data_IF_901255175687
#
_entry.id   IF_901255175687
#
_cell.length_a   1.000
_cell.length_b   1.000
_cell.length_c   1.000
_cell.angle_alpha   90.00
_cell.angle_beta   90.00
_cell.angle_gamma   90.00
#
_symmetry.space_group_name_H-M   'P 1'
#
loop_
_entity.id
_entity.type
_entity.pdbx_description
1 polymer ?
#
# COMPACT_ATOMS: atom_id res chain seq x y z
N UNK A 1 24.95 -40.37 60.48
CA UNK A 1 25.08 -41.07 59.29
C UNK A 1 24.07 -40.45 58.29
N UNK A 2 24.48 -39.64 57.67
CA UNK A 2 24.30 -38.66 56.54
C UNK A 2 23.67 -40.18 55.31
N UNK A 3 21.80 -39.67 55.40
CA UNK A 3 21.30 -40.94 53.95
C UNK A 3 22.30 -40.71 52.60
N UNK A 4 22.66 -41.59 51.84
CA UNK A 4 22.99 -41.49 50.69
C UNK A 4 22.03 -41.21 49.68
N UNK A 5 20.67 -40.97 50.54
CA UNK A 5 19.42 -40.73 49.62
C UNK A 5 18.77 -39.50 49.64
N UNK A 6 19.27 -39.08 50.32
CA UNK A 6 19.15 -37.04 50.73
C UNK A 6 19.58 -36.31 49.60
N UNK A 7 21.06 -36.18 49.43
CA UNK A 7 21.01 -35.35 48.23
C UNK A 7 20.50 -35.87 47.09
N UNK A 8 19.72 -36.99 46.33
CA UNK A 8 19.13 -36.97 45.22
C UNK A 8 17.65 -36.17 45.31
N UNK A 9 17.41 -36.02 46.56
CA UNK A 9 15.52 -35.45 47.02
C UNK A 9 16.68 -34.10 46.79
N UNK A 10 17.42 -33.43 47.25
CA UNK A 10 17.69 -32.22 47.39
C UNK A 10 18.02 -31.66 45.93
N UNK A 11 18.76 -32.53 45.23
CA UNK A 11 19.09 -32.26 43.87
C UNK A 11 17.85 -32.16 42.86
N UNK A 12 16.94 -33.01 43.01
CA UNK A 12 15.78 -33.04 42.35
C UNK A 12 14.37 -31.92 42.51
N UNK A 13 14.42 -31.70 44.03
CA UNK A 13 13.90 -29.86 44.15
C UNK A 13 14.79 -28.83 43.61
N UNK A 14 15.89 -28.92 43.75
CA UNK A 14 16.62 -27.55 42.95
C UNK A 14 16.54 -27.42 41.85
N UNK A 15 16.48 -28.66 40.86
CA UNK A 15 16.27 -28.85 39.69
C UNK A 15 15.23 -28.08 39.50
N UNK A 16 14.03 -28.71 40.06
CA UNK A 16 13.02 -27.63 39.93
C UNK A 16 12.99 -26.71 40.22
N UNK A 17 12.91 -25.95 41.08
CA UNK A 17 13.10 -24.26 41.40
C UNK A 17 14.01 -23.87 40.24
N UNK A 18 15.31 -24.06 39.58
CA UNK A 18 15.80 -23.58 38.81
C UNK A 18 14.94 -23.56 37.23
N UNK A 19 14.39 -25.14 37.01
CA UNK A 19 13.30 -24.91 35.91
C UNK A 19 11.88 -24.02 35.96
N UNK A 20 11.43 -23.99 37.51
CA UNK A 20 10.18 -22.88 37.23
C UNK A 20 11.08 -21.44 37.40
N UNK A 21 12.00 -21.22 37.76
CA UNK A 21 12.72 -19.95 37.49
C UNK A 21 12.80 -19.38 36.45
N UNK A 22 13.50 -20.27 35.26
CA UNK A 22 13.75 -20.10 34.21
C UNK A 22 12.56 -20.22 33.03
N UNK A 23 11.40 -20.78 33.54
CA UNK A 23 10.14 -21.17 32.46
C UNK A 23 9.33 -19.60 33.28
N UNK A 24 9.61 -19.17 34.55
CA UNK A 24 8.91 -17.70 34.92
C UNK A 24 9.40 -16.72 34.51
N UNK A 25 11.10 -16.70 34.02
CA UNK A 25 11.51 -15.56 33.57
C UNK A 25 11.04 -15.79 31.93
N UNK A 26 10.92 -17.04 31.28
CA UNK A 26 10.83 -16.54 29.82
C UNK A 26 9.46 -16.06 29.31
N UNK A 27 8.30 -16.77 30.45
CA UNK A 27 7.26 -16.28 30.50
C UNK A 27 7.16 -14.79 30.88
N UNK A 28 8.08 -14.29 31.49
CA UNK A 28 7.75 -12.65 31.67
C UNK A 28 8.64 -11.78 30.42
N UNK A 29 9.55 -12.50 29.78
CA UNK A 29 10.43 -11.56 28.82
C UNK A 29 9.18 -11.88 27.74
N UNK A 30 8.66 -13.10 27.29
CA UNK A 30 7.75 -13.41 26.14
C UNK A 30 6.52 -12.48 26.31
N UNK A 31 5.77 -12.75 27.68
CA UNK A 31 4.87 -11.49 27.83
C UNK A 31 5.11 -9.98 28.13
N UNK A 32 6.08 -9.54 28.35
CA UNK A 32 6.76 -8.40 27.81
C UNK A 32 7.19 -7.90 26.34
N UNK A 33 7.74 -8.79 25.38
CA UNK A 33 7.91 -8.64 24.18
C UNK A 33 6.69 -8.78 23.45
N UNK A 34 5.65 -9.57 24.13
CA UNK A 34 4.70 -9.50 23.28
C UNK A 34 3.30 -8.55 23.60
N UNK A 35 3.18 -8.07 24.40
CA UNK A 35 2.85 -6.51 25.53
C UNK A 35 2.86 -5.65 24.49
N UNK A 36 4.51 -5.68 23.98
CA UNK A 36 5.02 -4.22 23.15
C UNK A 36 4.83 -4.64 21.85
N UNK A 37 4.68 -5.69 21.33
CA UNK A 37 4.20 -6.37 19.69
C UNK A 37 3.24 -5.76 19.85
N UNK A 38 2.20 -6.41 20.55
CA UNK A 38 0.59 -5.94 20.31
C UNK A 38 0.46 -4.53 20.76
N UNK A 39 0.84 -4.34 21.52
CA UNK A 39 0.80 -2.27 21.45
C UNK A 39 1.31 -1.51 20.48
N UNK A 40 2.37 -1.99 19.81
CA UNK A 40 2.89 -1.18 18.74
C UNK A 40 1.94 -1.61 17.41
N UNK A 41 1.33 -3.03 17.27
CA UNK A 41 0.32 -3.62 16.39
C UNK A 41 -1.29 -3.21 16.12
N UNK A 42 -1.39 -2.48 17.46
CA UNK A 42 -3.06 -2.04 17.87
C UNK A 42 -2.64 -0.54 17.25
N UNK A 43 -1.92 0.60 17.51
CA UNK A 43 -1.71 2.30 17.19
C UNK A 43 -1.31 1.78 15.51
N UNK A 44 -0.77 0.80 14.87
CA UNK A 44 -0.54 0.88 13.36
C UNK A 44 -1.81 0.48 12.67
N UNK A 45 -2.59 -0.45 13.49
CA UNK A 45 -3.65 -0.87 12.79
C UNK A 45 -4.91 -0.04 12.61
N UNK A 46 -5.14 0.71 13.69
CA UNK A 46 -6.01 2.04 13.70
C UNK A 46 -5.37 2.79 12.30
N UNK A 47 -4.57 3.30 12.58
CA UNK A 47 -4.08 4.18 11.28
C UNK A 47 -4.25 3.79 10.10
N UNK A 48 -3.66 2.17 9.67
CA UNK A 48 -3.99 1.58 8.80
C UNK A 48 -5.80 1.73 7.86
N UNK A 49 -6.52 1.10 9.14
CA UNK A 49 -8.07 1.31 9.07
C UNK A 49 -8.37 2.45 8.56
N UNK A 50 -8.22 3.46 9.43
CA UNK A 50 -8.52 4.83 9.17
C UNK A 50 -8.01 5.17 7.44
N UNK A 51 -6.90 5.32 7.45
CA UNK A 51 -6.19 5.66 5.69
C UNK A 51 -6.83 4.87 4.99
N UNK A 52 -7.33 3.74 5.12
CA UNK A 52 -7.88 2.44 4.34
C UNK A 52 -9.81 3.23 3.88
N UNK A 53 -10.06 3.02 5.45
CA UNK A 53 -11.07 3.82 4.96
C UNK A 53 -12.08 4.95 3.95
N UNK A 54 -11.15 5.94 4.54
CA UNK A 54 -10.73 7.54 4.95
C UNK A 54 -10.32 8.02 2.66
N UNK A 55 -9.40 6.82 2.61
CA UNK A 55 -8.62 7.28 0.86
C UNK A 55 -8.59 6.52 0.29
N UNK A 56 -7.83 5.07 0.67
CA UNK A 56 -7.70 4.10 -0.05
C UNK A 56 -8.63 3.75 -0.52
N UNK A 57 -9.82 2.90 0.07
CA UNK A 57 -10.78 2.69 -0.62
C UNK A 57 -11.74 3.54 -1.53
N UNK A 58 -12.28 4.76 -0.97
CA UNK A 58 -12.61 5.63 -1.88
C UNK A 58 -12.04 6.00 -3.34
N UNK A 59 -10.81 5.91 -3.04
CA UNK A 59 -9.80 6.52 -4.31
C UNK A 59 -9.53 5.21 -5.59
N UNK A 60 -9.80 4.14 -4.63
CA UNK A 60 -8.88 3.06 -5.51
C UNK A 60 -10.48 2.76 -6.39
N UNK A 61 -11.94 2.69 -5.79
CA UNK A 61 -12.70 2.48 -6.18
C UNK A 61 -13.23 3.38 -6.96
N UNK A 62 -12.69 4.74 -7.15
CA UNK A 62 -13.07 5.80 -8.26
C UNK A 62 -12.20 5.28 -9.55
N UNK A 63 -11.45 5.09 -9.43
CA UNK A 63 -9.97 4.79 -10.50
C UNK A 63 -10.79 3.30 -11.12
N UNK A 64 -11.06 2.40 -10.17
CA UNK A 64 -11.11 0.59 -10.35
C UNK A 64 -12.65 1.26 -11.50
N UNK A 65 -13.34 2.02 -10.93
CA UNK A 65 -14.62 2.05 -11.68
C UNK A 65 -14.57 2.15 -13.27
N UNK A 66 -13.32 3.59 -13.27
CA UNK A 66 -13.22 4.56 -14.60
C UNK A 66 -12.04 3.45 -15.47
N UNK A 67 -11.30 2.44 -14.70
CA UNK A 67 -10.65 1.46 -16.01
C UNK A 67 -11.52 0.01 -16.12
N UNK A 68 -12.83 0.13 -15.48
CA UNK A 68 -14.01 -0.93 -15.89
C UNK A 68 -15.08 -0.02 -16.78
N UNK A 69 -15.22 0.74 -16.69
CA UNK A 69 -15.65 1.72 -17.89
C UNK A 69 -14.98 1.81 -19.04
N UNK A 70 -14.03 2.18 -19.05
CA UNK A 70 -13.29 2.75 -20.40
C UNK A 70 -12.90 0.80 -20.95
N UNK A 71 -12.61 -0.05 -20.24
CA UNK A 71 -12.76 -1.29 -20.46
C UNK A 71 -13.74 -2.06 -21.40
N UNK A 72 -15.01 -1.47 -20.47
CA UNK A 72 -16.18 -2.38 -21.05
C UNK A 72 -16.47 -1.88 -22.52
N UNK A 73 -16.69 -0.10 -22.88
CA UNK A 73 -16.63 0.48 -23.90
C UNK A 73 -15.73 -0.17 -24.99
N UNK A 74 -14.17 -0.61 -24.98
CA UNK A 74 -13.48 -0.91 -25.82
C UNK A 74 -13.83 -2.63 -26.35
N UNK A 75 -14.33 -3.34 -24.88
CA UNK A 75 -14.66 -4.90 -25.31
C UNK A 75 -16.00 -4.84 -26.16
N UNK A 76 -16.97 -3.88 -25.52
CA UNK A 76 -18.52 -4.02 -26.55
C UNK A 76 -17.78 -3.14 -27.76
N UNK A 77 -17.43 -2.71 -28.63
CA UNK A 77 -16.92 -2.07 -29.32
C UNK A 77 -16.39 -3.28 -30.61
N UNK A 78 -14.77 -3.75 -29.67
CA UNK A 78 -14.58 -4.83 -30.49
C UNK A 78 -15.44 -6.10 -30.76
N UNK A 79 -16.23 -6.15 -30.18
CA UNK A 79 -17.41 -7.10 -30.38
C UNK A 79 -18.91 -6.32 -31.43
N UNK A 80 -18.50 -5.30 -31.92
CA UNK A 80 -19.75 -4.99 -32.40
C UNK A 80 -20.73 -4.59 -32.16
N UNK A 81 -20.70 -4.48 -30.94
CA UNK A 81 -22.61 -4.51 -30.00
C UNK A 81 -22.57 -2.95 -29.58
N UNK A 82 -21.46 -2.08 -29.88
CA UNK A 82 -21.87 -0.72 -30.06
C UNK A 82 -21.28 -0.20 -31.22
N UNK A 83 -22.30 0.50 -31.72
CA UNK A 83 -21.60 1.26 -33.05
C UNK A 83 -21.21 2.62 -32.58
N UNK A 84 -19.59 2.69 -32.71
CA UNK A 84 -18.69 3.29 -32.04
C UNK A 84 -17.85 4.16 -33.51
N UNK A 85 -17.99 5.57 -33.29
CA UNK A 85 -17.32 6.12 -33.99
C UNK A 85 -16.07 6.06 -34.32
N UNK A 86 -15.16 5.30 -34.98
CA UNK A 86 -13.48 5.25 -34.78
C UNK A 86 -12.90 6.26 -33.49
N UNK A 87 -13.14 7.45 -34.21
CA UNK A 87 -12.14 8.49 -32.96
C UNK A 87 -12.83 8.17 -31.64
N UNK A 88 -14.03 7.81 -31.45
CA UNK A 88 -14.62 7.40 -29.97
C UNK A 88 -13.73 6.34 -29.35
N UNK A 89 -13.20 5.14 -30.02
CA UNK A 89 -12.98 3.96 -29.79
C UNK A 89 -11.12 4.43 -29.64
N UNK A 90 -10.61 5.00 -30.35
CA UNK A 90 -9.34 5.76 -30.11
C UNK A 90 -9.09 6.59 -29.20
N UNK A 91 -9.85 7.58 -28.76
CA UNK A 91 -9.94 8.29 -27.22
C UNK A 91 -10.17 7.64 -26.01
N UNK A 92 -10.83 6.34 -26.27
CA UNK A 92 -10.96 5.33 -25.06
C UNK A 92 -9.50 4.71 -24.57
N UNK A 93 -9.50 4.37 -26.18
CA UNK A 93 -8.34 3.18 -25.90
C UNK A 93 -7.00 4.42 -25.39
N UNK A 94 -7.05 6.06 -25.52
CA UNK A 94 -5.89 6.69 -25.39
C UNK A 94 -6.36 6.82 -23.64
N UNK A 95 -7.83 7.09 -23.49
CA UNK A 95 -7.73 7.30 -21.65
C UNK A 95 -7.60 5.97 -21.14
N UNK A 96 -7.78 4.87 -21.67
CA UNK A 96 -7.84 3.63 -20.68
C UNK A 96 -6.03 3.40 -20.83
N UNK A 97 -5.12 3.53 -21.45
CA UNK A 97 -3.71 3.46 -21.65
C UNK A 97 -3.31 4.53 -20.31
N UNK A 98 -3.65 5.74 -20.36
CA UNK A 98 -3.44 6.72 -19.20
C UNK A 98 -3.96 6.37 -17.73
N UNK A 99 -4.92 6.04 -17.64
CA UNK A 99 -5.80 5.96 -16.23
C UNK A 99 -4.76 3.91 -16.06
N UNK A 100 -4.57 3.37 -16.86
CA UNK A 100 -3.62 2.40 -16.71
C UNK A 100 -2.03 2.34 -16.10
N UNK A 101 -1.78 3.88 -16.43
CA UNK A 101 -0.19 4.07 -16.15
C UNK A 101 -0.25 4.70 -14.70
N UNK A 102 -1.56 5.41 -14.09
CA UNK A 102 -1.89 6.03 -12.64
C UNK A 102 -1.27 5.07 -11.63
N UNK A 103 -0.58 5.13 -10.75
CA UNK A 103 -0.63 4.53 -10.03
C UNK A 103 -0.82 4.88 -8.39
N UNK A 104 -1.65 4.23 -7.57
CA UNK A 104 -2.20 4.97 -6.20
C UNK A 104 -1.38 5.97 -5.22
N UNK A 105 0.08 5.80 -5.66
CA UNK A 105 1.37 6.19 -5.15
C UNK A 105 1.51 8.07 -5.46
N UNK A 106 0.99 7.77 -6.79
CA UNK A 106 0.82 9.10 -7.22
C UNK A 106 -0.92 10.31 -7.00
N UNK A 107 -2.01 9.55 -6.62
CA UNK A 107 -2.87 10.21 -6.80
C UNK A 107 -4.01 10.53 -4.77
N UNK A 108 -2.70 9.64 -4.35
CA UNK A 108 -2.95 9.81 -2.86
C UNK A 108 -2.80 11.13 -2.19
N UNK A 109 -3.55 11.41 -1.61
CA UNK A 109 -3.17 12.84 -0.55
C UNK A 109 -1.90 12.62 0.21
N UNK A 110 -0.96 13.23 0.30
CA UNK A 110 0.25 12.82 1.15
C UNK A 110 -0.27 12.58 2.26
N UNK A 111 0.05 11.52 3.10
CA UNK A 111 -0.47 11.62 4.66
C UNK A 111 0.46 12.33 5.78
N UNK A 112 0.05 13.48 6.34
CA UNK A 112 0.91 14.68 6.87
C UNK A 112 0.97 14.73 8.06
N UNK A 113 0.67 13.19 8.54
CA UNK A 113 0.42 12.61 10.30
C UNK A 113 1.70 11.92 9.97
N UNK A 114 1.78 10.98 9.06
CA UNK A 114 2.98 10.06 8.78
C UNK A 114 4.03 10.72 8.51
N UNK A 115 4.17 11.89 8.01
CA UNK A 115 5.31 12.53 7.40
C UNK A 115 6.09 13.09 9.39
N UNK A 116 4.63 14.19 9.76
CA UNK A 116 5.18 14.55 10.69
C UNK A 116 5.40 13.72 12.12
N UNK A 117 5.03 12.29 12.16
CA UNK A 117 5.62 11.18 13.15
C UNK A 117 6.76 10.83 12.52
N UNK A 118 7.06 10.56 11.20
CA UNK A 118 8.67 10.48 11.25
C UNK A 118 9.74 11.62 11.24
N UNK A 119 9.24 13.23 11.55
CA UNK A 119 10.09 13.86 11.54
C UNK A 119 10.30 13.87 12.84
N UNK A 120 9.56 13.57 13.63
CA UNK A 120 9.38 14.10 14.92
C UNK A 120 10.21 12.78 15.92
N UNK A 121 10.43 11.61 15.37
CA UNK A 121 11.37 10.42 15.25
C UNK A 121 12.48 10.89 15.26
N UNK A 122 12.77 11.59 13.68
CA UNK A 122 14.44 11.76 13.85
C UNK A 122 15.19 12.72 14.13
N UNK A 123 13.97 13.41 15.08
CA UNK A 123 14.54 14.76 16.10
C UNK A 123 14.72 14.08 17.59
N UNK A 124 13.60 13.08 18.72
CA UNK A 124 13.46 13.00 19.65
C UNK A 124 14.71 11.65 20.36
N UNK A 125 14.65 10.62 19.02
CA UNK A 125 15.51 9.58 19.57
C UNK A 125 16.74 9.24 18.80
N UNK A 126 17.75 9.32 18.91
CA UNK A 126 19.16 8.89 18.49
C UNK A 126 19.01 7.36 18.20
N UNK A 127 17.94 6.38 18.85
CA UNK A 127 17.72 5.13 18.25
C UNK A 127 16.51 4.41 17.85
N UNK A 128 17.28 3.60 16.17
CA UNK A 128 16.94 3.36 15.40
C UNK A 128 15.73 2.55 15.44
N UNK A 129 14.46 2.90 16.06
CA UNK A 129 13.23 1.81 15.76
C UNK A 129 13.23 1.80 14.34
N UNK A 130 13.59 0.44 13.69
CA UNK A 130 12.97 -0.18 12.69
C UNK A 130 11.45 -0.36 12.68
N UNK A 131 10.79 0.46 12.41
CA UNK A 131 9.55 0.87 11.47
C UNK A 131 9.83 0.05 10.24
N UNK A 132 9.08 -0.44 9.93
CA UNK A 132 9.54 -0.61 8.02
C UNK A 132 9.61 0.25 7.25
N UNK A 133 9.73 1.42 7.37
CA UNK A 133 10.23 1.96 7.02
C UNK A 133 11.57 1.75 5.75
N UNK A 134 12.37 0.55 5.92
CA UNK A 134 12.99 0.36 4.97
C UNK A 134 12.47 -0.63 4.12
N UNK A 135 11.53 -1.47 4.53
CA UNK A 135 10.45 -1.59 3.19
C UNK A 135 10.06 -0.85 2.39
N UNK A 136 9.31 0.43 2.86
CA UNK A 136 9.00 1.57 2.11
C UNK A 136 9.60 2.23 1.20
N UNK A 137 10.78 2.57 1.58
CA UNK A 137 12.25 3.26 0.96
C UNK A 137 12.69 2.41 -0.26
N UNK A 138 12.48 1.12 0.23
CA UNK A 138 13.00 0.22 -0.83
C UNK A 138 11.64 -0.08 -1.97
N UNK A 139 10.85 -0.23 -1.28
CA UNK A 139 9.41 0.03 -2.58
C UNK A 139 9.56 1.16 -3.24
N UNK A 140 9.97 2.59 -2.92
CA UNK A 140 10.01 3.68 -3.70
C UNK A 140 11.03 3.37 -4.07
N UNK A 141 12.43 3.03 -4.34
CA UNK A 141 13.25 2.59 -4.68
C UNK A 141 13.56 2.16 -5.84
N UNK A 142 12.39 0.97 -5.75
CA UNK A 142 12.42 0.01 -6.75
C UNK A 142 10.93 0.31 -7.61
N UNK A 143 10.21 1.50 -7.44
CA UNK A 143 9.34 2.00 -8.04
C UNK A 143 10.30 3.55 -9.11
N UNK A 144 11.18 3.68 -8.23
CA UNK A 144 12.00 4.80 -9.04
C UNK A 144 13.25 4.00 -10.13
N UNK A 145 13.49 3.04 -9.94
CA UNK A 145 14.37 1.86 -10.77
C UNK A 145 13.18 1.37 -12.47
N UNK A 146 12.06 1.37 -11.73
CA UNK A 146 11.09 0.73 -12.97
C UNK A 146 10.99 2.52 -13.81
N UNK A 147 10.91 3.70 -12.87
CA UNK A 147 10.70 5.07 -13.94
C UNK A 147 11.84 5.16 -14.52
N UNK A 148 13.15 4.46 -14.27
CA UNK A 148 14.51 4.85 -14.81
C UNK A 148 14.14 3.99 -16.16
N UNK A 149 13.78 2.47 -16.00
CA UNK A 149 14.09 1.65 -17.35
C UNK A 149 12.78 1.95 -18.06
N UNK A 150 12.03 2.26 -17.43
CA UNK A 150 10.19 2.65 -18.51
C UNK A 150 11.41 3.85 -19.34
N UNK A 151 11.85 5.08 -18.68
CA UNK A 151 12.77 5.94 -19.82
C UNK A 151 13.67 5.17 -20.82
N UNK A 152 14.53 4.54 -20.52
CA UNK A 152 15.35 3.16 -21.02
C UNK A 152 15.12 2.62 -22.27
N UNK A 153 13.52 2.22 -22.38
CA UNK A 153 13.19 1.50 -22.85
C UNK A 153 11.74 2.13 -24.45
N UNK A 154 11.77 3.43 -23.64
CA UNK A 154 10.80 4.10 -24.82
C UNK A 154 11.56 4.95 -25.99
N UNK A 155 13.15 5.15 -25.49
CA UNK A 155 13.95 5.60 -26.98
C UNK A 155 14.16 6.90 -27.19
N UNK A 156 13.45 7.76 -26.40
CA UNK A 156 13.46 8.97 -26.80
C UNK A 156 14.32 10.16 -26.01
N UNK A 157 14.83 11.07 -26.76
CA UNK A 157 15.96 12.09 -26.42
C UNK A 157 15.24 12.67 -24.81
N UNK A 158 16.27 13.32 -24.13
CA UNK A 158 16.78 13.61 -22.86
C UNK A 158 15.80 14.64 -22.35
N UNK A 159 14.55 14.82 -22.99
CA UNK A 159 14.12 16.60 -23.24
C UNK A 159 12.66 16.67 -22.41
N UNK A 160 11.95 15.46 -21.81
CA UNK A 160 10.85 15.60 -20.44
C UNK A 160 10.57 13.94 -20.22
N UNK A 161 11.27 14.00 -19.06
CA UNK A 161 11.19 12.89 -17.88
C UNK A 161 9.41 13.14 -18.35
N UNK A 162 8.61 11.65 -18.21
CA UNK A 162 7.10 11.90 -18.41
C UNK A 162 6.69 12.04 -16.57
N UNK A 163 5.86 12.93 -16.53
CA UNK A 163 5.45 13.57 -15.50
C UNK A 163 5.23 12.98 -14.70
N UNK A 164 4.98 12.68 -13.41
CA UNK A 164 4.07 11.78 -12.80
C UNK A 164 2.81 12.27 -12.78
N UNK A 165 1.62 11.06 -13.02
CA UNK A 165 0.52 11.80 -13.45
C UNK A 165 -0.38 12.40 -11.90
N UNK A 166 -1.19 13.09 -11.99
CA UNK A 166 -0.87 13.91 -10.83
C UNK A 166 -3.05 13.51 -10.48
N UNK A 167 -3.50 13.77 -9.62
CA UNK A 167 -4.74 14.23 -9.18
C UNK A 167 -5.74 14.88 -9.85
N UNK A 168 -4.93 15.84 -10.52
CA UNK A 168 -6.20 16.79 -11.89
C UNK A 168 -5.41 16.05 -12.62
N UNK A 169 -4.44 15.55 -13.44
CA UNK A 169 -4.61 14.70 -14.59
C UNK A 169 -5.59 13.67 -14.76
N UNK A 170 -6.26 12.62 -12.98
CA UNK A 170 -7.18 11.78 -13.09
C UNK A 170 -8.57 12.48 -13.37
N UNK A 171 -8.71 13.48 -12.43
CA UNK A 171 -10.23 14.25 -12.69
C UNK A 171 -10.39 14.67 -14.11
N UNK A 172 -9.39 14.94 -15.00
CA UNK A 172 -9.31 14.93 -15.84
C UNK A 172 -10.08 14.54 -17.45
N UNK A 173 -9.40 13.11 -17.19
CA UNK A 173 -9.31 11.90 -17.61
C UNK A 173 -10.73 11.47 -17.64
N UNK A 174 -11.07 11.95 -15.92
CA UNK A 174 -12.22 11.19 -15.54
C UNK A 174 -13.70 12.12 -16.51
N UNK A 175 -13.64 13.41 -16.24
CA UNK A 175 -14.25 14.36 -17.51
C UNK A 175 -14.03 14.00 -18.62
N UNK A 176 -13.39 13.59 -19.33
CA UNK A 176 -13.13 13.40 -20.86
C UNK A 176 -14.02 11.77 -21.16
N UNK A 177 -13.84 10.77 -20.32
CA UNK A 177 -14.62 9.70 -20.10
C UNK A 177 -16.06 10.11 -19.69
N UNK A 178 -16.28 10.74 -19.42
CA UNK A 178 -17.78 11.48 -18.93
C UNK A 178 -18.26 11.32 -19.77
N UNK A 179 -17.49 12.43 -20.62
CA UNK A 179 -18.44 12.95 -22.01
C UNK A 179 -18.30 11.76 -23.11
N UNK A 180 -17.22 11.06 -23.59
CA UNK A 180 -17.33 9.40 -24.53
C UNK A 180 -18.45 9.05 -23.95
N UNK A 181 -18.85 8.58 -22.56
CA UNK A 181 -20.41 7.73 -22.45
C UNK A 181 -21.01 8.83 -22.53
N UNK A 182 -21.24 9.79 -21.89
CA UNK A 182 -22.77 10.75 -22.58
C UNK A 182 -22.73 10.53 -24.53
N UNK A 183 -21.70 10.85 -24.87
CA UNK A 183 -22.09 10.94 -26.46
C UNK A 183 -22.36 9.39 -26.85
N UNK A 184 -22.45 8.65 -25.94
CA UNK A 184 -22.80 7.05 -26.22
C UNK A 184 -23.80 6.67 -25.74
N UNK A 185 -24.90 7.73 -24.90
CA UNK A 185 -25.90 7.69 -23.97
C UNK A 185 -25.92 6.57 -23.07
N UNK A 186 -24.46 6.23 -22.77
CA UNK A 186 -24.57 5.56 -21.13
C UNK A 186 -24.55 5.99 -20.43
N UNK A 187 -25.83 7.14 -20.03
CA UNK A 187 -25.57 7.25 -19.03
C UNK A 187 -25.79 6.82 -17.09
N UNK A 188 -26.39 5.80 -17.72
CA UNK A 188 -26.37 5.16 -16.92
C UNK A 188 -25.41 3.89 -15.92
N UNK A 189 -24.06 4.02 -16.16
CA UNK A 189 -22.51 3.51 -16.12
C UNK A 189 -21.91 4.49 -14.71
N UNK A 190 -22.14 6.08 -15.08
CA UNK A 190 -21.74 7.58 -14.18
C UNK A 190 -22.64 7.04 -12.71
N UNK A 191 -23.85 6.52 -12.71
CA UNK A 191 -24.31 6.36 -11.23
C UNK A 191 -23.90 5.28 -10.30
#
# INVERSE_FOLDING_TARGET
MESPWDDDITNDTHNRESHWEKLSSDFTNTGYREGITAGKEGALQEGFDSGFAQTGAPLGRQVGRMRGISAAILALSNRGSLECDPHIVQETRTIASQLAEIRFSDIAPPDLEAVEHAREHMQSTGEDLVVDSEELEEKRDVESLGDMLAGMSAGSKVENKPRRPTIQDFEDLKKRLESVVGRLGLHAMLS
#
